data_IF_326080341467
#
_entry.id   IF_326080341467
#
_cell.length_a   1.000
_cell.length_b   1.000
_cell.length_c   1.000
_cell.angle_alpha   90.00
_cell.angle_beta   90.00
_cell.angle_gamma   90.00
#
_symmetry.space_group_name_H-M   'P 1'
#
loop_
_entity.id
_entity.type
_entity.pdbx_description
1 polymer ?
#
# COMPACT_ATOMS: atom_id res chain seq x y z
N UNK A 1 7.77 -26.45 5.24
CA UNK A 1 6.37 -25.97 5.94
C UNK A 1 6.25 -24.32 5.62
N UNK A 2 5.69 -24.02 4.35
CA UNK A 2 5.21 -22.60 4.30
C UNK A 2 4.69 -22.14 5.42
N UNK A 3 5.65 -21.26 6.10
CA UNK A 3 4.69 -20.11 7.14
C UNK A 3 3.59 -19.28 6.70
N UNK A 4 2.42 -19.81 6.76
CA UNK A 4 0.88 -19.72 6.15
C UNK A 4 0.87 -17.82 6.53
N UNK A 5 1.30 -16.78 5.45
CA UNK A 5 1.03 -15.66 5.49
C UNK A 5 -0.30 -15.52 5.38
N UNK A 6 -1.18 -15.49 6.39
CA UNK A 6 -2.48 -14.97 5.96
C UNK A 6 -2.82 -13.47 4.93
N UNK A 7 -2.94 -14.16 4.11
CA UNK A 7 -3.58 -12.78 2.96
C UNK A 7 -4.89 -12.38 2.81
N UNK A 8 -5.32 -11.31 2.91
CA UNK A 8 -6.57 -10.83 3.47
C UNK A 8 -6.45 -9.76 1.81
N UNK A 9 -8.16 -10.07 1.14
CA UNK A 9 -8.35 -9.29 0.65
C UNK A 9 -7.99 -7.45 0.12
N UNK A 10 -7.79 -7.28 -1.01
CA UNK A 10 -7.12 -6.10 -1.07
C UNK A 10 -8.69 -4.29 -1.37
N UNK A 11 -9.46 -5.04 -1.49
CA UNK A 11 -10.52 -4.24 -1.77
C UNK A 11 -10.95 -3.30 -0.66
N UNK A 12 -11.31 -2.16 -1.04
CA UNK A 12 -11.80 -1.26 0.33
C UNK A 12 -12.73 -0.75 0.28
N UNK A 13 -13.58 0.03 0.61
CA UNK A 13 -14.56 0.78 1.05
C UNK A 13 -14.50 2.10 1.81
N UNK A 14 -14.25 3.32 1.99
CA UNK A 14 -13.73 4.86 2.17
C UNK A 14 -12.78 4.47 3.15
N UNK A 15 -11.62 3.68 2.57
CA UNK A 15 -10.39 3.55 2.91
C UNK A 15 -10.37 2.59 3.97
N UNK A 16 -11.88 2.01 3.80
CA UNK A 16 -11.77 0.54 5.21
C UNK A 16 -11.26 -0.58 4.20
N UNK A 17 -10.34 -1.27 4.85
CA UNK A 17 -10.00 -2.95 4.12
C UNK A 17 -10.72 -3.47 4.70
N UNK A 18 -10.66 -4.75 3.54
CA UNK A 18 -11.81 -5.96 3.56
C UNK A 18 -10.82 -7.08 4.65
N UNK A 19 -11.52 -7.87 5.39
CA UNK A 19 -10.84 -8.24 6.32
C UNK A 19 -10.87 -9.60 6.19
N UNK A 20 -11.32 -10.24 5.41
CA UNK A 20 -12.01 -11.71 4.64
C UNK A 20 -10.66 -12.06 3.92
N UNK A 21 -10.29 -13.12 4.07
CA UNK A 21 -9.29 -13.79 3.04
C UNK A 21 -9.35 -13.63 1.42
N UNK A 22 -8.00 -13.59 1.22
CA UNK A 22 -7.79 -13.11 -0.50
C UNK A 22 -8.77 -14.23 -1.00
N UNK A 23 -9.19 -13.88 -2.19
CA UNK A 23 -10.18 -15.06 -3.37
C UNK A 23 -11.77 -15.25 -2.56
N UNK A 24 -11.85 -14.30 -1.14
CA UNK A 24 -13.12 -15.20 -0.63
C UNK A 24 -14.46 -14.51 -1.58
N UNK A 25 -15.46 -15.44 -1.10
CA UNK A 25 -16.60 -15.45 -2.43
C UNK A 25 -17.81 -14.44 -1.36
N UNK A 26 -18.52 -13.90 -2.00
CA UNK A 26 -19.53 -13.15 -1.89
C UNK A 26 -19.19 -11.34 -1.58
N UNK A 27 -19.84 -10.72 -0.96
CA UNK A 27 -19.93 -9.24 -0.69
C UNK A 27 -18.38 -9.28 0.31
N UNK A 28 -17.08 -7.99 0.12
CA UNK A 28 -16.26 -7.70 1.26
C UNK A 28 -16.92 -7.25 2.32
N UNK A 29 -16.38 -7.52 3.43
CA UNK A 29 -16.68 -6.98 4.77
C UNK A 29 -15.16 -6.00 5.47
N UNK A 30 -15.88 -5.24 6.41
CA UNK A 30 -14.96 -5.34 7.42
C UNK A 30 -15.93 -4.68 8.69
N UNK A 31 -15.56 -5.43 9.63
CA UNK A 31 -16.53 -5.60 11.07
C UNK A 31 -17.70 -5.85 10.18
N UNK A 32 -18.52 -4.89 10.73
CA UNK A 32 -20.15 -5.08 10.45
C UNK A 32 -20.64 -4.20 8.91
N UNK A 33 -19.84 -3.45 8.50
CA UNK A 33 -19.71 -2.90 7.25
C UNK A 33 -19.63 -4.00 5.96
N UNK A 34 -20.65 -4.00 4.49
CA UNK A 34 -20.59 -4.99 3.94
C UNK A 34 -20.65 -4.22 2.35
N UNK A 35 -19.79 -4.27 1.65
CA UNK A 35 -19.81 -3.76 0.40
C UNK A 35 -19.65 -4.76 -1.07
N UNK A 36 -20.33 -4.69 -2.44
CA UNK A 36 -20.02 -5.31 -3.53
C UNK A 36 -19.06 -4.41 -4.43
N UNK A 37 -18.35 -5.02 -5.15
CA UNK A 37 -17.21 -4.72 -6.08
C UNK A 37 -17.43 -2.76 -6.49
N UNK A 38 -18.98 -3.00 -6.92
CA UNK A 38 -19.20 -1.20 -7.67
C UNK A 38 -19.36 -0.52 -6.53
N UNK A 39 -18.90 -0.84 -5.19
CA UNK A 39 -18.84 0.40 -4.43
C UNK A 39 -17.44 0.44 -3.99
N UNK A 40 -16.78 -0.54 -4.11
CA UNK A 40 -14.76 -0.37 -3.95
C UNK A 40 -14.63 0.87 -3.97
N UNK A 41 -13.52 0.99 -3.22
CA UNK A 41 -12.70 2.30 -3.92
C UNK A 41 -11.69 1.72 -5.11
N UNK A 42 -11.21 2.93 -5.75
CA UNK A 42 -10.71 2.46 -7.06
C UNK A 42 -9.06 2.05 -6.47
N UNK A 43 -8.63 1.19 -7.28
CA UNK A 43 -7.57 0.18 -6.92
C UNK A 43 -6.47 1.23 -7.12
N UNK A 44 -6.13 2.17 -8.20
CA UNK A 44 -5.40 3.17 -8.10
C UNK A 44 -5.31 4.22 -7.20
N UNK A 45 -4.45 4.43 -6.40
CA UNK A 45 -3.99 5.42 -5.61
C UNK A 45 -4.61 6.76 -5.86
N UNK A 46 -5.26 7.38 -5.15
CA UNK A 46 -5.58 9.19 -5.60
C UNK A 46 -4.15 10.04 -5.37
N UNK A 47 -3.22 9.14 -5.06
CA UNK A 47 -1.33 10.03 -4.60
C UNK A 47 -1.11 9.97 -5.90
N UNK A 48 -1.58 9.10 -6.97
CA UNK A 48 -0.85 8.92 -8.31
C UNK A 48 -0.55 10.54 -8.71
N UNK A 49 0.62 10.83 -9.81
CA UNK A 49 0.63 12.07 -9.99
C UNK A 49 1.06 13.24 -8.86
N UNK A 50 0.67 12.95 -8.12
CA UNK A 50 1.27 14.21 -6.93
C UNK A 50 2.25 14.43 -6.66
N UNK A 51 2.93 15.58 -6.87
CA UNK A 51 4.03 16.01 -5.77
C UNK A 51 4.65 14.95 -4.83
N UNK A 52 5.90 15.04 -5.07
CA UNK A 52 6.79 13.74 -4.49
C UNK A 52 8.20 14.53 -4.47
N UNK A 53 9.00 13.73 -3.36
CA UNK A 53 10.51 13.44 -2.72
C UNK A 53 11.03 12.57 -2.51
N UNK A 54 12.42 12.10 -2.75
CA UNK A 54 12.35 11.34 -2.39
C UNK A 54 12.90 10.85 -1.12
N UNK A 55 12.31 10.19 -0.25
CA UNK A 55 12.24 9.92 1.41
C UNK A 55 13.83 9.46 1.59
N UNK A 56 14.20 9.71 2.67
CA UNK A 56 15.31 9.99 3.36
C UNK A 56 15.96 8.74 3.41
N UNK A 57 17.12 8.37 2.96
CA UNK A 57 17.36 7.12 2.96
C UNK A 57 17.71 6.49 4.12
N UNK A 58 17.46 4.97 4.62
CA UNK A 58 18.25 4.69 5.86
C UNK A 58 19.89 4.10 5.51
N UNK A 59 20.97 3.49 6.53
CA UNK A 59 21.98 3.25 6.20
C UNK A 59 22.45 2.76 4.82
N UNK A 60 21.81 1.80 4.67
CA UNK A 60 21.95 0.41 3.70
C UNK A 60 21.25 1.44 2.20
N UNK A 61 20.97 2.18 1.97
CA UNK A 61 19.71 2.91 0.96
C UNK A 61 18.81 2.91 0.57
N UNK A 62 17.77 2.19 1.60
CA UNK A 62 16.62 2.21 1.30
C UNK A 62 15.80 3.45 1.76
N UNK A 63 14.80 3.48 0.94
CA UNK A 63 13.76 2.97 0.29
C UNK A 63 14.33 3.35 -1.53
N UNK A 64 15.80 3.59 -1.80
CA UNK A 64 16.27 3.86 -2.94
C UNK A 64 15.39 4.88 -3.99
N UNK A 65 15.81 6.11 -3.27
CA UNK A 65 15.56 7.19 -4.23
C UNK A 65 13.92 7.39 -4.01
N UNK A 66 12.81 6.09 -3.76
CA UNK A 66 11.58 6.66 -4.00
C UNK A 66 10.81 7.25 -2.91
N UNK A 67 9.72 8.04 -3.48
CA UNK A 67 9.34 8.47 -2.44
C UNK A 67 8.44 8.13 -1.49
N UNK A 68 7.68 8.46 -0.14
CA UNK A 68 6.33 7.93 0.03
C UNK A 68 5.54 8.64 0.12
N UNK A 69 4.20 7.65 -0.70
CA UNK A 69 3.17 8.46 -0.93
C UNK A 69 2.31 8.76 0.23
N UNK A 70 1.84 9.92 0.78
CA UNK A 70 0.88 10.23 2.12
C UNK A 70 -0.10 9.58 2.14
N UNK A 71 -0.91 8.88 1.07
CA UNK A 71 -1.82 8.41 1.12
C UNK A 71 -2.02 6.85 1.32
N UNK A 72 -0.97 6.08 0.94
CA UNK A 72 -1.20 4.89 1.24
C UNK A 72 0.05 4.28 2.05
N UNK A 73 0.75 5.25 1.87
CA UNK A 73 2.28 4.81 3.19
C UNK A 73 3.19 4.15 2.08
N UNK A 74 3.01 3.73 0.63
CA UNK A 74 4.34 3.14 0.24
C UNK A 74 4.90 3.78 -0.39
N UNK A 75 6.37 3.28 -0.57
CA UNK A 75 7.47 3.79 -1.14
C UNK A 75 7.26 3.44 -3.01
N UNK A 76 7.16 4.21 -3.87
CA UNK A 76 6.67 4.50 -4.83
C UNK A 76 7.93 4.90 -5.60
N UNK A 77 8.35 5.06 -6.95
CA UNK A 77 9.27 5.50 -7.91
C UNK A 77 8.85 6.89 -8.14
N UNK A 78 9.87 7.97 -8.42
CA UNK A 78 9.16 8.99 -8.88
C UNK A 78 9.54 9.11 -10.62
N UNK A 79 8.27 9.54 -11.24
CA UNK A 79 8.68 9.97 -12.97
C UNK A 79 9.69 11.31 -12.69
N UNK A 80 10.27 11.45 -14.37
CA UNK A 80 10.87 12.69 -14.68
C UNK A 80 11.17 13.60 -14.30
N UNK A 81 9.30 13.80 -13.81
CA UNK A 81 8.98 15.11 -13.21
C UNK A 81 8.92 15.61 -11.46
N UNK A 82 9.59 14.66 -11.16
CA UNK A 82 9.28 14.09 -9.51
C UNK A 82 7.88 13.84 -9.12
N UNK A 83 7.18 13.70 -10.24
CA UNK A 83 6.11 13.21 -8.98
C UNK A 83 5.77 11.46 -8.84
N UNK A 84 5.20 11.61 -7.59
CA UNK A 84 4.83 10.10 -7.70
C UNK A 84 4.01 9.13 -8.84
N UNK A 85 4.76 8.20 -9.39
CA UNK A 85 4.14 7.41 -10.18
C UNK A 85 3.17 6.77 -9.81
N UNK A 86 2.28 6.64 -11.31
CA UNK A 86 1.18 5.42 -10.71
C UNK A 86 1.05 4.67 -9.83
N UNK A 87 0.60 4.05 -9.04
CA UNK A 87 0.36 2.73 -7.97
C UNK A 87 -0.95 2.61 -7.89
N UNK A 88 -1.04 1.74 -7.27
CA UNK A 88 -1.94 1.31 -6.57
C UNK A 88 -1.95 1.10 -5.31
N UNK A 89 -2.69 1.26 -4.56
CA UNK A 89 -3.06 1.58 -2.86
C UNK A 89 -2.75 -0.29 -2.47
N UNK A 90 -2.49 -1.42 -3.21
CA UNK A 90 -2.04 -2.16 -2.72
C UNK A 90 -1.17 -3.09 -3.95
N UNK A 91 -0.15 -3.46 -3.62
CA UNK A 91 0.92 -4.00 -4.77
C UNK A 91 0.53 -5.55 -4.23
N UNK A 92 0.56 -6.51 -5.26
CA UNK A 92 0.01 -8.21 -5.35
C UNK A 92 1.87 -8.30 -5.19
N UNK A 93 3.24 -7.75 -5.59
CA UNK A 93 4.09 -8.32 -5.63
C UNK A 93 4.74 -7.59 -3.79
N UNK A 94 3.92 -7.22 -3.31
CA UNK A 94 4.79 -6.56 -1.73
C UNK A 94 5.25 -7.74 -1.23
N UNK A 95 6.48 -7.78 -0.96
CA UNK A 95 7.27 -9.08 -0.34
C UNK A 95 6.94 -8.79 1.34
N UNK A 96 6.91 -9.43 2.23
CA UNK A 96 7.44 -9.66 3.87
C UNK A 96 8.70 -8.79 4.28
N UNK A 97 9.56 -8.98 3.41
CA UNK A 97 10.65 -8.19 3.49
C UNK A 97 10.76 -6.15 3.27
N UNK A 98 9.58 -6.01 2.12
CA UNK A 98 9.25 -4.64 2.46
C UNK A 98 8.69 -3.99 2.92
N UNK A 99 7.39 -4.87 3.46
CA UNK A 99 6.63 -4.24 4.57
C UNK A 99 7.33 -4.62 5.66
N UNK A 100 8.50 -5.24 6.03
CA UNK A 100 9.31 -5.15 7.31
C UNK A 100 10.40 -3.66 7.28
N UNK A 101 10.61 -3.48 5.80
CA UNK A 101 11.43 -2.66 6.11
C UNK A 101 11.05 -1.09 5.98
N UNK A 102 9.33 -1.26 5.27
CA UNK A 102 8.83 -0.03 5.74
C UNK A 102 8.50 0.35 6.55
N UNK A 103 8.25 -0.64 7.92
CA UNK A 103 7.73 -0.69 9.11
C UNK A 103 9.05 0.14 9.80
N UNK A 104 10.51 -0.16 9.46
CA UNK A 104 11.42 0.08 9.70
C UNK A 104 11.73 1.69 9.61
N UNK A 105 11.73 2.33 8.43
CA UNK A 105 11.72 3.32 7.77
C UNK A 105 10.46 4.38 9.29
N UNK A 106 9.33 4.28 8.99
CA UNK A 106 8.24 4.52 9.28
C UNK A 106 8.77 5.29 10.85
N UNK A 107 9.35 4.26 11.80
CA UNK A 107 9.23 3.41 12.89
C UNK A 107 10.83 4.75 13.35
N UNK A 108 11.72 4.86 12.32
CA UNK A 108 12.95 5.53 12.49
C UNK A 108 12.22 7.46 12.31
N UNK A 109 11.36 7.49 11.31
CA UNK A 109 11.20 8.68 10.95
C UNK A 109 9.86 9.39 11.82
N UNK A 110 9.55 9.08 12.85
CA UNK A 110 8.47 9.23 13.02
C UNK A 110 6.71 9.31 12.76
N UNK A 111 6.67 8.60 11.23
CA UNK A 111 5.27 8.28 11.23
C UNK A 111 4.28 7.48 12.39
#
# INVERSE_FOLDING_TARGET
>A
MSDGIVRFCRSRNGGRRCTRHLDHPGLHRHRAVMWADAAADAARCSGSGGSGSPALPLPDGYPNGRALCPLCLRFVALDADDRIAEHDTADPADTPDEARRRREWLNTNGW
#
